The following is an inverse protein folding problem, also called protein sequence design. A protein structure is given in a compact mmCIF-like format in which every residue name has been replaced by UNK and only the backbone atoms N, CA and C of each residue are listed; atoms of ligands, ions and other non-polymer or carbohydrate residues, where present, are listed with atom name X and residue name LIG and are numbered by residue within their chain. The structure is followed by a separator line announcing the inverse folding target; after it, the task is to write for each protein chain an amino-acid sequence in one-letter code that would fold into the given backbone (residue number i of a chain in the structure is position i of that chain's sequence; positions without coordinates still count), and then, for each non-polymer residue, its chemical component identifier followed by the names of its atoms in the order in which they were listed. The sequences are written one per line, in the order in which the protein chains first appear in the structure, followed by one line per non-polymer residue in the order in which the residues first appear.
data_IF_077362172916
#
_entry.id   IF_077362172916
#
_cell.length_a   1.000
_cell.length_b   1.000
_cell.length_c   1.000
_cell.angle_alpha   90.00
_cell.angle_beta   90.00
_cell.angle_gamma   90.00
#
_symmetry.space_group_name_H-M   'P 1'
#
loop_
_entity.id
_entity.type
_entity.pdbx_description
1 polymer ?
#
# COMPACT_ATOMS: atom_id res chain seq x y z
N UNK A 1 10.76 3.03 12.86
CA UNK A 1 9.32 2.99 13.01
C UNK A 1 8.36 3.06 11.88
N UNK A 2 8.68 3.84 11.08
CA UNK A 2 7.67 3.96 9.91
C UNK A 2 7.72 3.02 9.05
N UNK A 3 8.66 2.35 8.74
CA UNK A 3 8.35 0.79 8.14
C UNK A 3 8.09 -0.64 8.60
N UNK A 4 8.22 -0.53 9.79
CA UNK A 4 7.54 -1.77 10.55
C UNK A 4 5.95 -1.81 10.88
N UNK A 5 5.36 -0.67 11.20
CA UNK A 5 3.99 0.08 11.19
C UNK A 5 3.08 -0.75 9.91
N UNK A 6 3.31 -0.12 9.24
CA UNK A 6 2.56 -1.19 7.50
C UNK A 6 2.89 -2.33 7.27
N UNK A 7 4.31 -2.91 7.76
CA UNK A 7 4.18 -4.20 7.21
C UNK A 7 3.59 -5.32 8.42
N UNK A 8 3.66 -4.83 9.61
CA UNK A 8 3.12 -5.21 10.68
C UNK A 8 1.34 -5.35 10.73
N UNK A 9 0.65 -4.03 10.17
CA UNK A 9 -0.66 -3.52 10.02
C UNK A 9 -1.18 -4.55 9.21
N UNK A 10 -0.33 -4.71 8.04
CA UNK A 10 -1.11 -4.82 6.71
C UNK A 10 -0.98 -6.38 6.27
N UNK A 11 0.39 -6.95 7.22
CA UNK A 11 0.56 -8.58 7.30
C UNK A 11 -0.39 -9.20 8.17
N UNK A 12 -0.71 -8.72 9.59
CA UNK A 12 -1.97 -9.04 10.46
C UNK A 12 -3.07 -9.11 10.21
N UNK A 13 -3.60 -8.05 9.39
CA UNK A 13 -4.94 -7.79 8.64
C UNK A 13 -5.20 -9.13 7.41
N UNK A 14 -4.44 -8.99 6.71
CA UNK A 14 -4.77 -10.27 5.77
C UNK A 14 -4.64 -12.08 6.46
N UNK A 15 -3.91 -11.98 7.11
CA UNK A 15 -3.83 -13.00 8.05
C UNK A 15 -4.96 -13.58 8.64
N UNK A 16 -5.71 -12.39 9.15
CA UNK A 16 -7.12 -12.66 9.77
C UNK A 16 -8.04 -12.75 8.86
N UNK A 17 -7.75 -11.59 7.53
CA UNK A 17 -8.67 -12.72 6.53
C UNK A 17 -8.84 -13.94 6.05
N UNK A 18 -7.09 -14.44 5.99
CA UNK A 18 -7.55 -15.53 4.72
C UNK A 18 -7.68 -17.39 6.34
N UNK A 19 -6.97 -16.59 7.84
CA UNK A 19 -6.82 -17.64 8.82
C UNK A 19 -8.05 -17.52 9.24
N UNK A 20 -9.08 -16.41 9.26
CA UNK A 20 -10.15 -16.06 10.38
C UNK A 20 -11.49 -16.62 9.14
N UNK A 21 -11.52 -15.87 7.58
CA UNK A 21 -13.04 -15.44 6.63
C UNK A 21 -13.12 -17.03 6.96
N UNK A 22 -12.41 -18.24 6.16
CA UNK A 22 -12.85 -19.53 6.27
C UNK A 22 -13.81 -20.15 7.45
N UNK A 23 -13.41 -19.84 8.55
CA UNK A 23 -14.63 -20.11 10.03
C UNK A 23 -15.82 -19.37 10.09
N UNK A 24 -15.26 -18.33 9.19
CA UNK A 24 -16.81 -17.65 9.23
C UNK A 24 -17.92 -17.78 8.48
N UNK A 25 -17.49 -18.99 7.40
CA UNK A 25 -18.38 -19.22 5.77
C UNK A 25 -19.66 -20.04 6.50
N UNK A 26 -20.61 -20.03 6.14
CA UNK A 26 -21.94 -20.33 6.22
C UNK A 26 -22.01 -22.26 5.79
N UNK A 27 -22.33 -23.12 6.79
CA UNK A 27 -22.87 -24.11 5.91
C UNK A 27 -23.45 -24.28 4.78
N UNK A 28 -23.36 -24.67 3.97
CA UNK A 28 -24.24 -24.83 2.55
C UNK A 28 -23.10 -25.67 1.40
N UNK A 29 -23.88 -25.53 0.13
CA UNK A 29 -23.28 -26.59 -0.85
C UNK A 29 -21.80 -25.90 -1.54
N UNK A 30 -21.81 -24.71 -1.44
CA UNK A 30 -20.57 -23.75 -2.27
C UNK A 30 -19.57 -23.69 -1.25
N UNK A 31 -19.91 -24.34 0.41
CA UNK A 31 -18.75 -23.50 1.56
C UNK A 31 -17.23 -23.73 1.08
N UNK A 32 -16.56 -25.15 0.09
CA UNK A 32 -15.43 -25.24 -0.23
C UNK A 32 -15.11 -24.20 -1.28
N UNK A 33 -15.87 -23.86 -1.76
CA UNK A 33 -15.31 -22.47 -3.13
C UNK A 33 -16.02 -21.68 -2.33
N UNK A 34 -16.35 -20.97 -1.68
CA UNK A 34 -16.37 -19.73 -0.99
C UNK A 34 -15.08 -19.87 -0.25
N UNK A 35 -14.56 -21.10 0.52
CA UNK A 35 -13.47 -20.91 1.85
C UNK A 35 -12.24 -20.64 0.58
N UNK A 36 -12.29 -21.25 -0.41
CA UNK A 36 -11.05 -21.25 -0.96
C UNK A 36 -10.75 -19.88 -1.64
N UNK A 37 -11.74 -19.19 -2.30
CA UNK A 37 -11.78 -18.07 -2.64
C UNK A 37 -11.26 -16.73 -1.54
N UNK A 38 -11.96 -16.79 -0.51
CA UNK A 38 -11.27 -16.52 0.25
C UNK A 38 -9.84 -16.51 0.89
N UNK A 39 -9.64 -17.29 1.09
CA UNK A 39 -8.08 -18.12 1.14
C UNK A 39 -7.10 -16.98 0.13
N UNK A 40 -7.58 -17.58 -1.24
CA UNK A 40 -6.47 -17.38 -2.86
C UNK A 40 -6.69 -15.63 -2.73
N UNK A 41 -7.41 -15.01 -2.12
CA UNK A 41 -7.85 -13.36 -2.55
C UNK A 41 -6.95 -12.78 -1.36
N UNK A 42 -7.22 -13.78 -0.42
CA UNK A 42 -6.10 -13.15 0.71
C UNK A 42 -4.48 -13.15 0.63
N UNK A 43 -4.01 -14.41 0.08
CA UNK A 43 -2.68 -14.51 -0.42
C UNK A 43 -2.19 -13.81 -2.07
N UNK A 44 -3.05 -13.59 -2.84
CA UNK A 44 -2.91 -12.42 -3.92
C UNK A 44 -2.91 -11.68 -3.95
N UNK A 45 -3.59 -10.43 -3.11
CA UNK A 45 -3.34 -9.43 -2.14
C UNK A 45 -2.55 -8.82 -1.68
N UNK A 46 -2.04 -9.87 -0.39
CA UNK A 46 -1.28 -9.56 0.77
C UNK A 46 0.05 -9.80 -0.42
N UNK A 47 0.52 -10.82 -1.22
CA UNK A 47 1.73 -11.29 -2.08
C UNK A 47 1.36 -9.69 -2.98
N UNK A 48 0.58 -9.40 -4.15
CA UNK A 48 0.58 -8.48 -4.59
C UNK A 48 1.18 -6.66 -3.44
N UNK A 49 0.50 -6.51 -2.51
CA UNK A 49 0.66 -5.11 -1.53
C UNK A 49 2.48 -5.64 -1.04
N UNK A 50 2.78 -6.61 -0.36
CA UNK A 50 4.40 -7.11 0.03
C UNK A 50 5.10 -6.48 -1.18
N UNK A 51 4.94 -7.11 -2.34
CA UNK A 51 6.15 -6.87 -3.68
C UNK A 51 6.21 -5.64 -4.39
N UNK A 52 4.93 -5.01 -4.18
CA UNK A 52 5.33 -2.89 -4.01
C UNK A 52 5.56 -2.77 -3.35
N UNK A 53 5.36 -2.95 -1.72
CA UNK A 53 5.82 -2.30 -0.63
C UNK A 53 7.40 -2.59 -0.84
N UNK A 54 7.85 -3.75 -0.43
CA UNK A 54 9.08 -3.63 -0.50
C UNK A 54 10.15 -3.42 -1.70
N UNK A 55 9.48 -2.95 -3.11
CA UNK A 55 10.11 -2.18 -3.83
C UNK A 55 10.51 -0.69 -4.24
N UNK A 56 9.67 0.04 -3.15
CA UNK A 56 9.78 1.22 -2.77
C UNK A 56 10.88 1.44 -1.51
N UNK A 57 11.43 0.11 -0.62
CA UNK A 57 12.12 0.90 0.55
C UNK A 57 13.81 1.25 0.15
N UNK A 58 14.14 0.72 -0.61
CA UNK A 58 15.58 1.29 -1.05
C UNK A 58 15.34 1.53 -2.83
N UNK A 59 15.06 2.79 -2.94
CA UNK A 59 14.51 3.08 -4.23
C UNK A 59 16.21 3.64 -4.56
N UNK A 60 16.71 3.38 -5.71
CA UNK A 60 17.67 3.54 -6.48
C UNK A 60 17.42 5.17 -7.81
N UNK A 61 16.28 4.78 -8.20
CA UNK A 61 15.84 6.01 -9.11
C UNK A 61 14.86 6.82 -8.27
N UNK A 62 15.14 8.53 -8.03
CA UNK A 62 14.36 9.02 -7.73
C UNK A 62 13.42 9.77 -9.24
N UNK A 63 12.06 10.35 -8.27
CA UNK A 63 11.31 11.30 -9.36
C UNK A 63 12.18 12.41 -10.30
N UNK A 64 11.80 12.05 -11.90
CA UNK A 64 12.59 13.40 -12.53
C UNK A 64 11.21 14.12 -12.96
N UNK A 65 11.37 15.17 -12.26
CA UNK A 65 10.01 15.98 -12.49
C UNK A 65 10.66 17.86 -12.74
N UNK A 66 9.84 18.53 -13.91
CA UNK A 66 10.24 19.99 -14.32
C UNK A 66 10.77 20.53 -12.91
N UNK A 67 11.24 21.92 -13.04
CA UNK A 67 11.61 22.59 -12.36
C UNK A 67 10.73 23.22 -11.32
N UNK A 68 9.68 24.06 -12.37
CA UNK A 68 8.34 24.98 -12.03
C UNK A 68 7.15 23.86 -11.20
N UNK A 69 7.70 22.30 -11.59
CA UNK A 69 6.27 21.29 -10.51
C UNK A 69 7.18 21.37 -9.60
N UNK A 70 8.19 21.26 -8.88
CA UNK A 70 9.26 20.91 -7.72
C UNK A 70 8.93 22.21 -7.06
N UNK A 71 8.68 23.26 -7.22
CA UNK A 71 8.57 24.71 -6.89
C UNK A 71 6.97 24.13 -6.66
N UNK A 72 6.41 24.62 -7.01
CA UNK A 72 4.66 24.27 -6.78
C UNK A 72 4.77 23.31 -5.84
N UNK A 73 5.41 22.17 -6.11
CA UNK A 73 5.13 21.01 -4.48
C UNK A 73 6.30 21.52 -2.91
N UNK A 74 7.44 22.46 -3.04
CA UNK A 74 7.69 22.67 -1.96
C UNK A 74 7.07 24.22 -1.97
N UNK A 75 6.27 24.87 -2.05
CA UNK A 75 5.17 26.01 -2.13
C UNK A 75 3.70 25.19 -1.18
N UNK A 76 3.60 24.05 -1.75
CA UNK A 76 2.20 23.31 -0.82
C UNK A 76 2.60 22.49 0.26
N UNK A 77 3.53 22.13 0.00
CA UNK A 77 4.14 20.55 1.14
C UNK A 77 5.40 20.96 1.40
N UNK A 78 6.56 21.98 1.02
CA UNK A 78 7.30 22.29 1.63
C UNK A 78 7.23 23.71 2.58
N UNK A 79 8.77 23.48 3.36
CA UNK A 79 8.74 24.92 3.86
C UNK A 79 9.08 26.23 3.54
N UNK A 80 9.25 26.13 2.41
CA UNK A 80 9.93 27.22 1.63
C UNK A 80 9.35 29.20 1.72
N UNK A 81 10.34 29.47 2.87
CA UNK A 81 10.26 30.88 3.19
C UNK A 81 9.79 32.15 2.30
N UNK A 82 10.14 31.79 0.87
CA UNK A 82 9.68 33.03 -0.26
C UNK A 82 9.18 32.72 -0.99
N UNK A 83 8.27 33.47 -1.08
CA UNK A 83 7.34 33.22 -2.34
C UNK A 83 7.33 33.34 -3.80
N UNK A 84 7.14 31.81 -4.56
CA UNK A 84 8.22 31.78 -5.52
C UNK A 84 7.20 32.54 -6.81
N UNK A 85 7.87 33.92 -7.32
CA UNK A 85 6.90 34.31 -8.67
C UNK A 85 6.44 33.22 -9.50
N UNK A 86 5.16 33.33 -9.99
CA UNK A 86 4.68 32.02 -10.67
C UNK A 86 4.49 32.36 -11.87
N UNK A 87 5.38 33.00 -12.42
CA UNK A 87 5.21 33.47 -13.93
C UNK A 87 6.52 34.12 -14.60
N UNK A 88 7.95 33.83 -13.99
CA UNK A 88 8.71 33.63 -15.25
C UNK A 88 9.90 32.19 -15.13
#
# INVERSE_FOLDING_TARGET
MGVVIPLVSVTAFWLLVGAGGPFLVPKGPNRGIIQTMIIMTAVCCHLFWIMIYLHQLNPLIGPQINVKTIRWISLKWGDSPTPVPLGQ
#
